data_IF_143922335961
#
_entry.id   IF_143922335961
#
_cell.length_a   1.000
_cell.length_b   1.000
_cell.length_c   1.000
_cell.angle_alpha   90.00
_cell.angle_beta   90.00
_cell.angle_gamma   90.00
#
_symmetry.space_group_name_H-M   'P 1'
#
loop_
_entity.id
_entity.type
_entity.pdbx_description
1 polymer ?
#
# COMPACT_ATOMS: atom_id res chain seq x y z
N UNK A 1 -23.90 16.12 -79.26
CA UNK A 1 -24.53 15.88 -78.13
C UNK A 1 -23.50 14.81 -77.30
N UNK A 2 -22.88 13.37 -77.42
CA UNK A 2 -22.22 13.15 -76.40
C UNK A 2 -21.10 13.93 -75.35
N UNK A 3 -20.38 14.94 -76.24
CA UNK A 3 -19.04 15.51 -75.54
C UNK A 3 -19.72 16.65 -74.86
N UNK A 4 -21.28 16.56 -74.47
CA UNK A 4 -21.97 17.65 -73.45
C UNK A 4 -22.05 17.05 -72.44
N UNK A 5 -23.07 15.62 -72.48
CA UNK A 5 -23.11 14.84 -71.37
C UNK A 5 -21.84 14.77 -70.52
N UNK A 6 -20.66 14.32 -71.10
CA UNK A 6 -19.38 13.95 -70.53
C UNK A 6 -19.14 15.14 -69.46
N UNK A 7 -18.95 16.56 -70.08
CA UNK A 7 -18.75 17.95 -69.23
C UNK A 7 -19.33 18.20 -68.01
N UNK A 8 -21.21 17.71 -68.41
CA UNK A 8 -22.01 17.68 -67.02
C UNK A 8 -21.67 16.75 -66.30
N UNK A 9 -21.64 16.00 -66.75
CA UNK A 9 -21.44 14.31 -65.58
C UNK A 9 -19.72 14.59 -65.25
N UNK A 10 -19.17 15.46 -66.13
CA UNK A 10 -17.64 15.62 -64.46
C UNK A 10 -17.69 16.75 -64.14
N UNK A 11 -18.40 17.99 -63.91
CA UNK A 11 -18.61 19.27 -63.30
C UNK A 11 -19.90 18.47 -62.46
N UNK A 12 -20.39 17.95 -61.93
CA UNK A 12 -21.82 17.10 -60.67
C UNK A 12 -20.67 16.23 -59.93
N UNK A 13 -20.04 15.80 -60.63
CA UNK A 13 -18.43 14.71 -60.15
C UNK A 13 -17.60 15.44 -59.40
N UNK A 14 -17.13 16.45 -59.46
CA UNK A 14 -16.47 17.44 -59.08
C UNK A 14 -17.27 18.45 -57.80
N UNK A 15 -18.68 18.36 -58.02
CA UNK A 15 -19.55 19.25 -56.84
C UNK A 15 -19.57 18.43 -55.36
N UNK A 16 -19.48 16.84 -56.14
CA UNK A 16 -20.02 16.04 -54.91
C UNK A 16 -18.33 15.97 -54.07
N UNK A 17 -17.49 15.76 -55.10
CA UNK A 17 -15.96 15.52 -54.22
C UNK A 17 -15.81 16.53 -53.19
N UNK A 18 -15.85 17.64 -53.74
CA UNK A 18 -16.24 18.98 -53.02
C UNK A 18 -16.67 18.92 -51.53
N UNK A 19 -18.20 18.55 -51.75
CA UNK A 19 -19.10 18.47 -50.69
C UNK A 19 -18.38 17.61 -49.28
N UNK A 20 -17.44 16.14 -50.27
CA UNK A 20 -17.37 15.45 -49.55
C UNK A 20 -15.80 15.65 -48.55
N UNK A 21 -15.46 16.67 -49.07
CA UNK A 21 -14.21 17.18 -49.00
C UNK A 21 -14.15 18.08 -47.50
N UNK A 22 -15.77 18.88 -48.21
CA UNK A 22 -16.17 19.66 -47.20
C UNK A 22 -16.69 19.35 -45.50
N UNK A 23 -17.58 18.17 -45.89
CA UNK A 23 -17.96 17.58 -44.47
C UNK A 23 -16.76 16.75 -43.71
N UNK A 24 -15.63 16.17 -44.44
CA UNK A 24 -15.19 15.25 -44.11
C UNK A 24 -13.76 16.64 -42.88
N UNK A 25 -14.29 17.83 -43.59
CA UNK A 25 -12.71 18.46 -42.79
C UNK A 25 -13.63 19.33 -41.74
N UNK A 26 -15.08 19.03 -41.53
CA UNK A 26 -15.74 19.51 -40.43
C UNK A 26 -15.87 18.56 -39.71
N UNK A 27 -15.84 17.38 -39.63
CA UNK A 27 -15.86 16.15 -38.63
C UNK A 27 -14.80 15.96 -38.39
N UNK A 28 -13.22 16.16 -39.07
CA UNK A 28 -11.68 16.61 -38.47
C UNK A 28 -11.49 17.60 -37.74
N UNK A 29 -12.50 18.52 -37.55
CA UNK A 29 -12.44 20.07 -36.69
C UNK A 29 -13.09 20.02 -35.58
N UNK A 30 -14.28 19.04 -35.76
CA UNK A 30 -15.23 18.74 -33.96
C UNK A 30 -14.02 17.64 -33.19
N UNK A 31 -13.47 16.89 -33.94
CA UNK A 31 -12.87 16.23 -33.13
C UNK A 31 -11.72 16.45 -32.90
N UNK A 32 -11.09 17.52 -33.02
CA UNK A 32 -9.86 18.02 -32.42
C UNK A 32 -9.71 19.13 -31.53
N UNK A 33 -11.49 19.28 -30.57
CA UNK A 33 -11.42 19.65 -29.71
C UNK A 33 -10.96 18.99 -28.86
N UNK A 34 -9.73 18.92 -28.43
CA UNK A 34 -8.89 18.99 -27.11
C UNK A 34 -9.88 19.23 -25.94
N UNK A 35 -10.22 18.94 -24.91
CA UNK A 35 -11.09 19.27 -23.57
C UNK A 35 -9.27 19.90 -22.91
N UNK A 36 -9.23 20.92 -22.53
CA UNK A 36 -8.35 21.71 -21.93
C UNK A 36 -8.88 21.20 -20.44
N UNK A 37 -7.99 20.16 -20.66
CA UNK A 37 -7.80 19.30 -18.82
C UNK A 37 -6.66 20.20 -18.31
N UNK A 38 -6.87 21.02 -17.65
CA UNK A 38 -5.56 21.63 -16.76
C UNK A 38 -4.86 20.33 -16.57
N UNK A 39 -3.79 20.61 -16.49
CA UNK A 39 -2.61 20.05 -16.13
C UNK A 39 -2.24 20.31 -14.43
N UNK A 40 -2.50 19.11 -13.95
CA UNK A 40 -2.23 18.74 -12.39
C UNK A 40 -0.89 19.12 -12.00
N UNK A 41 0.14 19.56 -11.87
CA UNK A 41 1.65 19.27 -11.34
C UNK A 41 1.15 18.62 -9.65
N UNK A 42 1.52 17.54 -9.31
CA UNK A 42 1.53 17.36 -8.02
C UNK A 42 1.46 18.95 -6.85
N UNK A 43 0.61 19.35 -6.41
CA UNK A 43 1.11 20.14 -5.51
C UNK A 43 1.68 20.15 -4.16
N UNK A 44 2.59 20.86 -3.92
CA UNK A 44 3.42 20.36 -2.75
C UNK A 44 2.92 20.33 -1.85
N UNK A 45 3.05 19.41 -0.64
CA UNK A 45 2.37 19.35 1.08
C UNK A 45 3.33 20.89 1.65
N UNK A 46 2.24 21.86 2.34
CA UNK A 46 2.59 23.01 2.72
C UNK A 46 3.01 22.68 4.34
N UNK A 47 4.23 22.98 4.20
CA UNK A 47 5.10 22.45 6.15
C UNK A 47 3.90 23.06 7.00
N UNK A 48 3.53 24.18 6.57
CA UNK A 48 3.02 25.26 7.01
C UNK A 48 1.13 24.69 7.87
N UNK A 49 0.77 23.84 7.08
CA UNK A 49 -0.37 23.23 7.52
C UNK A 49 -0.66 22.04 8.13
N UNK A 50 1.25 21.39 8.51
CA UNK A 50 1.00 19.90 9.07
C UNK A 50 1.94 20.03 10.52
N UNK A 51 2.07 21.50 11.11
CA UNK A 51 2.48 22.12 12.21
C UNK A 51 1.43 22.18 13.75
N UNK A 52 0.40 21.47 13.19
CA UNK A 52 -0.70 21.87 14.95
C UNK A 52 -0.15 20.89 15.53
N UNK A 53 0.87 20.92 16.52
CA UNK A 53 0.78 20.29 17.92
C UNK A 53 -0.24 20.23 18.44
N UNK A 54 -1.12 20.25 19.32
CA UNK A 54 -2.36 20.53 19.56
C UNK A 54 -1.76 19.25 20.72
N UNK A 55 -0.60 18.98 21.37
CA UNK A 55 -1.00 18.69 23.13
C UNK A 55 -1.25 19.63 23.27
N UNK A 56 -2.44 19.29 23.62
CA UNK A 56 -3.30 19.93 24.73
C UNK A 56 -4.17 18.84 25.51
N UNK A 57 -3.74 18.97 26.96
CA UNK A 57 -4.48 18.12 27.78
C UNK A 57 -6.15 18.12 27.98
N UNK A 58 -7.19 17.13 27.22
CA UNK A 58 -8.65 17.08 27.36
C UNK A 58 -9.11 16.93 26.06
N UNK A 59 -8.72 16.36 24.46
CA UNK A 59 -8.72 16.19 23.39
C UNK A 59 -9.24 14.51 23.28
N UNK A 60 -10.53 14.40 23.45
CA UNK A 60 -11.43 13.66 22.99
C UNK A 60 -10.68 12.82 21.56
N UNK A 61 -10.52 11.75 21.48
CA UNK A 61 -10.63 10.86 20.31
C UNK A 61 -12.37 10.63 20.16
N UNK A 62 -13.11 10.67 19.00
CA UNK A 62 -14.35 10.59 18.80
C UNK A 62 -14.59 8.81 19.28
N UNK A 63 -15.34 8.35 20.55
CA UNK A 63 -16.20 7.19 20.88
C UNK A 63 -17.32 8.11 20.12
N UNK A 64 -17.19 6.20 19.06
CA UNK A 64 -18.50 6.33 18.63
C UNK A 64 -19.49 6.14 19.90
N UNK A 65 -20.58 6.74 20.06
CA UNK A 65 -21.29 6.83 21.32
C UNK A 65 -22.31 5.53 20.72
N UNK A 66 -22.31 4.72 21.17
CA UNK A 66 -23.28 3.72 21.05
C UNK A 66 -24.53 4.23 21.79
N UNK A 67 -25.64 4.70 20.79
CA UNK A 67 -27.15 5.13 21.52
C UNK A 67 -27.99 4.70 20.26
N UNK A 68 -28.24 3.63 20.49
CA UNK A 68 -29.72 2.77 20.18
C UNK A 68 -29.91 2.83 18.54
N UNK A 69 -30.41 1.98 18.39
CA UNK A 69 -31.52 0.73 17.64
C UNK A 69 -31.05 0.82 15.74
N UNK A 70 -29.75 0.47 15.29
CA UNK A 70 -29.61 -0.40 14.25
C UNK A 70 -28.69 -1.43 14.62
N UNK A 71 -29.39 -3.33 14.45
CA UNK A 71 -28.63 -4.20 13.95
C UNK A 71 -28.02 -4.48 12.33
N UNK A 72 -26.61 -4.21 12.85
CA UNK A 72 -26.13 -4.64 11.59
C UNK A 72 -25.04 -5.31 12.61
N UNK A 73 -25.12 -6.87 11.76
CA UNK A 73 -23.64 -7.73 12.16
C UNK A 73 -22.78 -7.27 11.78
N UNK A 74 -21.71 -6.97 12.35
CA UNK A 74 -20.20 -6.61 12.24
C UNK A 74 -20.10 -8.68 11.87
N UNK A 75 -19.00 -8.36 10.98
CA UNK A 75 -18.20 -9.76 10.43
C UNK A 75 -17.55 -10.17 12.08
N UNK A 76 -17.78 -11.10 12.70
CA UNK A 76 -17.14 -12.40 13.28
C UNK A 76 -15.57 -12.17 12.78
N UNK A 77 -14.49 -11.78 13.39
CA UNK A 77 -13.12 -12.18 12.86
C UNK A 77 -13.19 -13.80 13.54
N UNK A 78 -13.05 -14.66 12.56
CA UNK A 78 -13.28 -15.93 12.41
C UNK A 78 -11.31 -16.25 13.03
N UNK A 79 -10.78 -16.66 14.18
CA UNK A 79 -9.36 -16.73 14.45
C UNK A 79 -9.15 -18.50 14.01
N UNK A 80 -8.71 -18.08 12.53
CA UNK A 80 -9.00 -20.11 12.13
C UNK A 80 -7.59 -20.65 13.22
N UNK A 81 -7.70 -21.45 14.19
CA UNK A 81 -7.42 -22.18 14.81
C UNK A 81 -7.08 -23.23 13.53
N UNK A 82 -5.54 -23.59 13.34
CA UNK A 82 -5.38 -24.23 12.56
C UNK A 82 -5.36 -25.48 13.64
N UNK A 83 -5.80 -26.29 13.04
CA UNK A 83 -6.24 -27.80 13.58
C UNK A 83 -5.23 -28.77 13.20
N UNK A 84 -4.24 -29.32 14.19
CA UNK A 84 -3.19 -29.96 13.61
C UNK A 84 -4.26 -31.42 13.25
N UNK A 85 -4.05 -32.41 11.86
CA UNK A 85 -4.42 -33.05 11.98
C UNK A 85 -4.23 -34.22 12.80
N UNK A 86 -5.87 -34.83 13.87
CA UNK A 86 -5.67 -35.87 14.61
C UNK A 86 -5.59 -37.25 13.53
N UNK A 87 -4.67 -37.98 13.96
CA UNK A 87 -4.68 -39.62 12.98
C UNK A 87 -5.62 -40.39 13.47
N UNK A 88 -6.36 -41.16 12.62
CA UNK A 88 -7.75 -41.92 12.83
C UNK A 88 -7.45 -43.34 12.33
N UNK A 89 -8.08 -44.26 12.89
CA UNK A 89 -7.13 -45.12 13.70
C UNK A 89 -7.06 -46.25 11.93
N UNK A 90 -5.42 -46.88 12.38
CA UNK A 90 -5.84 -48.46 11.55
C UNK A 90 -5.21 -49.41 12.35
N UNK A 91 -5.52 -50.72 11.94
CA UNK A 91 -5.66 -52.04 12.56
C UNK A 91 -4.72 -52.51 13.11
N UNK A 92 -4.46 -53.40 14.04
CA UNK A 92 -3.35 -54.49 14.56
C UNK A 92 -3.36 -55.48 13.26
N UNK A 93 -2.38 -56.37 13.24
CA UNK A 93 -2.28 -57.58 13.68
C UNK A 93 -0.62 -57.75 14.43
N UNK A 94 -0.85 -58.82 15.62
CA UNK A 94 0.34 -59.84 16.10
C UNK A 94 0.97 -59.50 17.09
N UNK A 95 1.32 -59.84 17.97
CA UNK A 95 2.43 -60.56 18.87
C UNK A 95 3.24 -61.20 17.85
N UNK A 96 4.54 -60.94 18.42
CA UNK A 96 5.78 -62.10 18.66
C UNK A 96 6.80 -61.41 19.42
N UNK A 97 7.89 -62.37 19.92
CA UNK A 97 8.05 -62.49 21.27
C UNK A 97 9.40 -61.47 21.79
N UNK A 98 9.39 -61.20 22.85
CA UNK A 98 10.25 -61.04 24.02
C UNK A 98 11.94 -61.82 23.57
N UNK A 99 12.82 -60.63 23.48
CA UNK A 99 14.33 -60.98 23.67
C UNK A 99 15.37 -59.90 24.49
N UNK A 100 15.59 -59.80 25.79
CA UNK A 100 16.32 -59.49 26.52
C UNK A 100 17.99 -59.33 26.53
N UNK A 101 18.53 -58.41 26.06
CA UNK A 101 20.65 -58.52 25.95
C UNK A 101 20.85 -56.93 26.64
N UNK A 102 21.54 -56.82 27.31
CA UNK A 102 22.37 -55.76 28.26
C UNK A 102 23.20 -54.93 27.59
N UNK A 103 23.33 -53.79 28.47
CA UNK A 103 24.52 -52.90 27.97
C UNK A 103 25.79 -53.43 27.86
N UNK A 104 26.99 -52.63 27.55
CA UNK A 104 28.09 -52.51 28.30
C UNK A 104 28.73 -51.03 28.16
N UNK A 105 28.83 -50.42 29.42
CA UNK A 105 30.03 -49.29 29.80
C UNK A 105 31.02 -49.39 29.46
N UNK A 106 31.45 -48.15 28.75
CA UNK A 106 33.03 -48.01 28.29
C UNK A 106 33.20 -46.47 29.16
N UNK A 107 34.21 -45.96 30.01
CA UNK A 107 34.90 -45.03 30.40
C UNK A 107 35.78 -44.69 29.89
N UNK A 108 36.61 -43.74 30.10
CA UNK A 108 37.39 -42.44 28.15
C UNK A 108 38.98 -42.10 28.61
N UNK A 109 39.37 -41.88 27.77
CA UNK A 109 40.63 -40.79 27.98
C UNK A 109 42.05 -41.56 27.03
N UNK A 110 43.23 -40.77 26.52
CA UNK A 110 42.96 -39.48 26.47
C UNK A 110 43.68 -38.80 24.96
N UNK A 111 43.94 -37.62 24.73
CA UNK A 111 44.36 -36.70 24.46
C UNK A 111 46.02 -36.51 24.04
N UNK A 112 46.31 -36.12 22.48
CA UNK A 112 47.73 -35.68 21.95
C UNK A 112 49.14 -36.04 21.98
N UNK A 113 49.65 -35.47 20.86
CA UNK A 113 49.38 -34.55 20.19
C UNK A 113 50.01 -34.13 18.90
N UNK A 114 49.77 -33.28 17.90
CA UNK A 114 50.69 -32.27 17.22
C UNK A 114 51.78 -32.73 15.83
N UNK A 115 51.21 -32.70 14.83
CA UNK A 115 52.05 -32.00 14.02
C UNK A 115 51.47 -31.30 12.21
N UNK A 116 52.10 -29.81 11.73
CA UNK A 116 51.85 -29.73 10.97
C UNK A 116 52.52 -29.97 9.69
N UNK A 117 51.47 -29.98 8.70
CA UNK A 117 52.62 -29.36 6.93
C UNK A 117 52.03 -29.26 5.67
N UNK A 118 51.62 -27.93 5.27
CA UNK A 118 51.47 -27.63 4.34
C UNK A 118 51.66 -28.69 3.23
N UNK A 119 51.35 -28.35 2.22
CA UNK A 119 51.46 -28.04 0.58
C UNK A 119 50.18 -27.50 -0.80
N UNK A 120 50.46 -27.01 -1.13
CA UNK A 120 49.99 -26.07 -2.51
C UNK A 120 49.16 -27.22 -3.58
N UNK A 121 48.03 -27.13 -4.89
CA UNK A 121 48.16 -27.84 -5.64
C UNK A 121 46.70 -26.71 -6.46
N UNK A 122 47.15 -25.89 -6.91
CA UNK A 122 46.30 -25.50 -7.94
C UNK A 122 45.58 -26.10 -9.58
N UNK A 123 44.54 -26.44 -9.69
CA UNK A 123 44.57 -26.20 -11.53
C UNK A 123 42.94 -26.34 -11.65
N UNK A 124 42.75 -25.25 -12.66
CA UNK A 124 41.24 -25.46 -13.69
C UNK A 124 41.83 -26.29 -14.60
N UNK A 125 41.00 -26.87 -15.32
CA UNK A 125 39.89 -26.62 -16.61
C UNK A 125 38.79 -27.22 -17.25
N UNK A 126 38.01 -27.08 -17.70
CA UNK A 126 36.81 -27.30 -18.41
C UNK A 126 37.62 -27.76 -20.19
N UNK A 127 36.87 -28.75 -21.08
CA UNK A 127 35.71 -28.42 -21.43
C UNK A 127 34.70 -29.38 -22.07
N UNK A 128 33.40 -28.61 -22.83
CA UNK A 128 32.93 -28.58 -23.66
C UNK A 128 31.98 -30.03 -24.16
N UNK A 129 30.86 -29.66 -24.38
CA UNK A 129 29.36 -30.59 -25.51
C UNK A 129 29.70 -30.99 -26.78
N UNK A 130 28.99 -31.96 -27.45
CA UNK A 130 27.70 -31.77 -27.73
C UNK A 130 26.90 -33.09 -27.82
N UNK A 131 25.65 -32.80 -27.88
CA UNK A 131 24.89 -33.44 -29.16
C UNK A 131 23.28 -33.98 -29.19
N UNK A 132 22.31 -33.17 -29.58
CA UNK A 132 20.95 -33.39 -29.89
C UNK A 132 20.77 -34.94 -30.45
N UNK A 133 19.60 -35.79 -30.21
CA UNK A 133 18.45 -35.99 -31.27
C UNK A 133 17.63 -36.89 -30.49
N UNK A 134 15.74 -36.66 -30.11
CA UNK A 134 14.57 -36.61 -31.17
C UNK A 134 14.09 -37.80 -31.13
N UNK A 135 12.59 -37.87 -30.30
CA UNK A 135 11.59 -38.50 -31.49
C UNK A 135 10.21 -38.42 -30.82
N UNK A 136 9.59 -37.74 -30.95
CA UNK A 136 8.23 -38.25 -32.31
C UNK A 136 7.42 -39.37 -31.73
N UNK A 137 5.74 -38.84 -31.35
CA UNK A 137 5.00 -39.25 -32.13
C UNK A 137 3.52 -38.30 -32.26
N UNK A 138 3.23 -38.35 -33.36
CA UNK A 138 1.92 -37.25 -33.93
C UNK A 138 0.84 -38.65 -34.22
N UNK A 139 -0.49 -37.23 -34.63
CA UNK A 139 -1.42 -37.67 -35.37
C UNK A 139 -2.59 -36.82 -35.46
N UNK A 140 -2.72 -35.89 -36.23
CA UNK A 140 -3.69 -35.44 -37.21
C UNK A 140 -4.85 -35.25 -36.89
N UNK A 141 -6.09 -34.75 -37.96
CA UNK A 141 -5.75 -34.19 -39.02
C UNK A 141 -6.79 -33.22 -39.03
N UNK A 142 -6.75 -32.04 -40.24
CA UNK A 142 -7.72 -31.51 -40.33
C UNK A 142 -9.51 -31.37 -40.99
N UNK A 143 -9.89 -30.48 -41.85
CA UNK A 143 -11.23 -29.69 -41.49
C UNK A 143 -12.58 -30.14 -42.17
N UNK A 144 -13.61 -29.74 -42.10
CA UNK A 144 -14.44 -30.33 -43.04
C UNK A 144 -15.74 -28.78 -42.91
N UNK A 145 -16.68 -28.28 -44.09
CA UNK A 145 -17.53 -27.08 -43.74
C UNK A 145 -18.49 -27.55 -44.59
N UNK A 146 -19.61 -26.95 -44.45
CA UNK A 146 -21.02 -27.18 -45.25
C UNK A 146 -21.93 -26.29 -44.45
N UNK A 147 -22.39 -24.81 -44.62
CA UNK A 147 -23.78 -24.60 -45.42
C UNK A 147 -25.06 -25.16 -44.57
N UNK A 148 -26.02 -24.24 -44.05
CA UNK A 148 -27.39 -24.24 -44.54
C UNK A 148 -27.90 -23.25 -44.22
N UNK A 149 -29.11 -22.80 -45.33
CA UNK A 149 -29.62 -21.55 -45.92
C UNK A 149 -31.07 -21.34 -45.39
N UNK A 150 -31.38 -20.42 -45.07
CA UNK A 150 -32.96 -19.74 -45.84
C UNK A 150 -33.04 -17.89 -45.47
N UNK A 151 -33.59 -17.93 -46.48
CA UNK A 151 -34.21 -16.65 -47.44
C UNK A 151 -35.54 -16.70 -46.72
N UNK A 152 -35.84 -14.96 -46.79
CA UNK A 152 -37.27 -14.37 -46.97
C UNK A 152 -37.76 -13.21 -46.93
N UNK A 153 -37.90 -12.71 -47.93
CA UNK A 153 -38.04 -11.37 -48.87
C UNK A 153 -39.68 -11.01 -48.52
N UNK A 154 -40.20 -9.85 -48.56
CA UNK A 154 -41.13 -8.88 -49.21
C UNK A 154 -41.29 -7.50 -48.58
N UNK A 155 -41.80 -6.50 -49.62
CA UNK A 155 -41.61 -5.16 -49.45
C UNK A 155 -43.13 -4.60 -49.08
N UNK A 156 -43.62 -3.94 -49.40
CA UNK A 156 -43.77 -2.03 -48.83
C UNK A 156 -45.16 -1.95 -48.76
N UNK A 157 -45.33 -0.62 -47.87
CA UNK A 157 -46.29 0.37 -47.99
C UNK A 157 -46.69 1.76 -48.41
N UNK A 158 -46.34 2.38 -49.44
CA UNK A 158 -47.00 3.39 -49.76
C UNK A 158 -48.14 4.15 -49.24
N UNK A 159 -47.43 5.73 -49.19
CA UNK A 159 -48.44 6.78 -49.37
C UNK A 159 -47.81 8.21 -50.11
N UNK A 160 -47.28 8.51 -51.14
CA UNK A 160 -48.09 8.82 -52.39
C UNK A 160 -48.76 10.57 -52.59
N UNK A 161 -47.53 11.39 -52.84
CA UNK A 161 -48.38 12.03 -53.80
C UNK A 161 -48.85 14.02 -53.04
N UNK A 162 -48.33 14.99 -53.58
CA UNK A 162 -48.14 16.06 -54.66
C UNK A 162 -47.95 17.09 -54.55
N UNK A 163 -46.94 17.29 -55.92
CA UNK A 163 -47.48 18.84 -56.56
C UNK A 163 -47.04 19.86 -56.19
N UNK A 164 -46.54 21.08 -56.83
CA UNK A 164 -45.85 21.41 -57.86
C UNK A 164 -45.12 22.59 -58.05
N UNK A 165 -44.01 22.64 -58.73
CA UNK A 165 -43.41 23.60 -59.40
C UNK A 165 -43.77 24.65 -59.76
N UNK A 166 -43.28 26.15 -60.31
CA UNK A 166 -42.81 26.71 -60.89
C UNK A 166 -41.73 28.06 -60.48
N UNK A 167 -40.99 28.27 -61.07
CA UNK A 167 -40.10 29.91 -61.18
C UNK A 167 -40.78 30.89 -61.85
N UNK A 168 -39.97 31.64 -61.56
CA UNK A 168 -40.15 33.14 -62.98
C UNK A 168 -39.83 34.40 -61.99
N UNK A 169 -39.06 35.01 -61.79
CA UNK A 169 -38.28 36.05 -62.40
C UNK A 169 -38.66 37.37 -62.89
N UNK A 170 -38.62 38.36 -62.55
CA UNK A 170 -38.18 39.77 -63.22
C UNK A 170 -37.63 40.74 -62.85
N UNK A 171 -36.72 41.91 -62.96
CA UNK A 171 -36.29 43.06 -62.24
C UNK A 171 -36.81 44.52 -62.67
N UNK A 172 -37.12 45.35 -61.50
CA UNK A 172 -37.51 46.75 -62.05
C UNK A 172 -36.60 47.59 -60.44
N UNK A 173 -36.52 48.95 -60.65
CA UNK A 173 -35.57 49.80 -60.24
C UNK A 173 -36.57 50.41 -58.64
N UNK A 174 -35.71 51.00 -58.12
CA UNK A 174 -35.90 52.23 -57.16
C UNK A 174 -36.89 52.53 -57.00
N UNK A 175 -37.65 52.92 -55.72
CA UNK A 175 -38.16 53.21 -54.67
C UNK A 175 -37.99 53.61 -53.05
N UNK A 176 -37.73 55.00 -52.75
CA UNK A 176 -37.50 55.59 -51.85
C UNK A 176 -38.69 55.82 -50.98
N UNK A 177 -39.42 54.71 -49.97
CA UNK A 177 -39.67 54.95 -48.90
C UNK A 177 -39.82 54.41 -47.38
N UNK A 178 -38.86 55.53 -46.90
CA UNK A 178 -38.66 55.72 -45.73
C UNK A 178 -40.52 55.79 -44.88
N UNK A 179 -40.80 54.98 -44.51
CA UNK A 179 -41.73 55.26 -43.16
C UNK A 179 -41.91 53.79 -42.44
N UNK A 180 -41.23 52.98 -41.47
CA UNK A 180 -41.41 52.77 -40.05
C UNK A 180 -40.28 52.64 -39.45
N UNK A 181 -39.97 53.17 -38.67
CA UNK A 181 -38.72 52.67 -37.21
C UNK A 181 -39.83 53.04 -35.93
N UNK A 182 -40.29 52.38 -36.08
CA UNK A 182 -40.64 52.04 -34.11
C UNK A 182 -40.78 50.36 -34.57
N UNK A 183 -40.44 50.00 -33.40
CA UNK A 183 -40.57 48.21 -33.03
C UNK A 183 -39.10 47.61 -33.74
N UNK A 184 -37.98 47.70 -33.97
CA UNK A 184 -36.94 46.31 -34.12
C UNK A 184 -36.24 46.96 -32.53
N UNK A 185 -36.56 45.70 -31.82
CA UNK A 185 -35.93 45.45 -30.91
C UNK A 185 -34.21 44.86 -30.78
N UNK A 186 -33.49 45.61 -30.80
CA UNK A 186 -31.79 45.63 -30.69
C UNK A 186 -31.05 44.41 -30.04
N UNK A 187 -30.84 43.26 -30.34
CA UNK A 187 -30.69 42.15 -29.29
C UNK A 187 -29.51 42.91 -28.67
N UNK A 188 -29.83 43.01 -27.12
CA UNK A 188 -28.86 43.13 -25.91
C UNK A 188 -28.25 41.83 -26.38
N UNK A 189 -26.96 41.69 -26.99
CA UNK A 189 -26.02 40.58 -26.86
C UNK A 189 -25.19 41.15 -25.71
N UNK A 190 -26.23 40.88 -24.10
CA UNK A 190 -25.89 40.46 -23.08
C UNK A 190 -24.93 38.94 -23.15
N UNK A 191 -23.57 39.04 -22.93
CA UNK A 191 -22.88 37.24 -22.79
C UNK A 191 -23.74 37.03 -21.36
N UNK A 192 -24.37 35.70 -21.79
CA UNK A 192 -24.75 35.12 -20.75
C UNK A 192 -23.74 34.60 -20.33
N UNK A 193 -23.40 34.78 -18.77
CA UNK A 193 -22.18 34.12 -18.09
C UNK A 193 -21.88 32.76 -18.76
N UNK A 194 -21.17 31.95 -18.98
CA UNK A 194 -20.87 30.55 -19.59
C UNK A 194 -20.71 30.08 -17.52
N UNK A 195 -21.60 29.26 -17.42
CA UNK A 195 -21.52 28.79 -16.37
C UNK A 195 -20.25 28.41 -16.16
N UNK A 196 -19.52 28.57 -14.40
CA UNK A 196 -17.94 28.07 -14.16
C UNK A 196 -18.31 26.81 -13.73
N UNK A 197 -17.40 25.83 -15.01
CA UNK A 197 -18.02 24.66 -15.00
C UNK A 197 -16.75 24.25 -13.47
N UNK A 198 -17.71 23.85 -12.37
CA UNK A 198 -17.22 23.72 -11.12
C UNK A 198 -16.09 21.96 -11.41
N UNK A 199 -15.09 22.37 -11.34
CA UNK A 199 -14.30 20.75 -11.00
C UNK A 199 -14.03 20.17 -9.79
N UNK A 200 -15.49 19.29 -9.87
CA UNK A 200 -15.53 18.64 -8.98
C UNK A 200 -14.71 17.36 -8.22
N UNK A 201 -13.63 17.22 -9.50
CA UNK A 201 -12.20 16.33 -8.91
C UNK A 201 -11.48 16.05 -7.45
N UNK A 202 -11.36 15.55 -7.00
CA UNK A 202 -10.62 15.17 -6.09
C UNK A 202 -9.28 16.41 -6.05
N UNK A 203 -8.66 17.22 -4.98
CA UNK A 203 -7.01 17.34 -5.05
C UNK A 203 -6.35 16.78 -4.29
N UNK A 204 -5.24 16.44 -5.09
CA UNK A 204 -3.94 15.44 -4.59
C UNK A 204 -2.62 16.50 -4.57
N UNK A 205 -1.89 16.25 -3.46
CA UNK A 205 -0.83 17.02 -3.40
C UNK A 205 -0.04 15.67 -2.13
N UNK A 206 1.11 15.62 -2.70
CA UNK A 206 2.43 15.21 -2.24
C UNK A 206 3.40 15.69 -2.45
N UNK A 207 5.00 15.33 -1.61
CA UNK A 207 6.32 15.48 -1.43
C UNK A 207 7.26 15.08 -3.05
N UNK A 208 6.11 14.26 -3.39
CA UNK A 208 6.88 13.98 -5.07
C UNK A 208 7.21 14.41 -5.87
N UNK A 209 8.59 14.40 -6.35
CA UNK A 209 8.28 15.45 -7.56
C UNK A 209 9.16 14.98 -8.72
N UNK A 210 8.77 14.93 -9.98
CA UNK A 210 8.40 14.55 -11.37
C UNK A 210 10.31 14.92 -11.64
N UNK A 211 10.75 13.88 -12.17
CA UNK A 211 12.14 13.60 -12.46
C UNK A 211 13.18 13.55 -10.95
N UNK A 212 12.43 13.17 -9.63
CA UNK A 212 13.53 12.87 -9.07
C UNK A 212 14.60 12.00 -8.75
N UNK A 213 15.58 12.16 -8.26
CA UNK A 213 16.82 11.05 -8.21
C UNK A 213 17.15 10.68 -7.09
N UNK A 214 16.83 9.13 -6.80
CA UNK A 214 16.64 8.64 -5.21
C UNK A 214 17.98 7.58 -5.44
N UNK A 215 18.45 8.04 -3.92
CA UNK A 215 20.12 7.10 -4.14
C UNK A 215 19.87 6.17 -3.08
N UNK A 216 18.55 5.68 -3.19
CA UNK A 216 18.52 4.36 -1.91
C UNK A 216 16.91 3.71 -2.82
N UNK A 217 16.96 2.24 -2.12
CA UNK A 217 16.75 0.80 -2.53
C UNK A 217 14.87 1.35 -2.48
N UNK A 218 14.31 2.50 -1.77
CA UNK A 218 12.92 3.19 -1.39
C UNK A 218 12.78 4.39 -1.48
N UNK A 219 12.01 4.76 -1.57
CA UNK A 219 11.33 5.87 -0.89
C UNK A 219 10.15 6.22 -0.59
N UNK A 220 10.03 6.50 0.73
CA UNK A 220 8.80 6.81 1.24
C UNK A 220 8.43 8.48 1.35
N UNK A 221 7.06 8.52 0.59
CA UNK A 221 6.75 9.03 0.54
C UNK A 221 5.15 9.88 1.37
N UNK A 222 4.54 11.59 0.73
CA UNK A 222 3.65 11.85 1.94
C UNK A 222 2.57 11.83 1.02
N UNK A 223 1.38 11.24 1.25
CA UNK A 223 0.04 12.23 0.13
C UNK A 223 -1.26 12.23 1.14
N UNK A 224 -1.65 13.69 0.76
CA UNK A 224 -2.94 14.14 1.25
C UNK A 224 -3.84 14.30 -0.09
N UNK A 225 -5.01 14.11 0.39
CA UNK A 225 -6.28 14.12 -0.77
C UNK A 225 -7.55 14.58 -0.32
N UNK A 226 -8.46 15.88 -0.68
CA UNK A 226 -9.73 15.72 0.00
C UNK A 226 -10.60 16.07 -1.60
N UNK A 227 -12.24 15.91 -1.32
CA UNK A 227 -12.45 15.80 -1.87
C UNK A 227 -13.11 17.51 -2.22
N UNK A 228 -13.82 17.42 -3.70
CA UNK A 228 -14.42 19.19 -4.10
C UNK A 228 -15.35 19.85 -2.83
N UNK A 229 -15.41 19.02 -1.86
CA UNK A 229 -15.87 20.15 -0.35
C UNK A 229 -14.77 20.14 0.73
N UNK A 230 -13.55 19.84 -0.05
CA UNK A 230 -12.18 20.07 1.21
C UNK A 230 -12.75 19.31 2.57
N UNK A 231 -13.13 18.23 2.59
CA UNK A 231 -12.93 16.43 2.92
C UNK A 231 -12.10 16.14 3.03
N UNK A 232 -10.44 15.95 3.70
CA UNK A 232 -9.70 14.74 3.39
C UNK A 232 -9.85 13.26 3.12
N UNK A 233 -9.90 12.86 2.10
CA UNK A 233 -9.90 11.16 2.24
C UNK A 233 -8.94 10.58 2.49
N UNK A 234 -9.63 9.27 3.10
CA UNK A 234 -9.25 8.06 3.79
C UNK A 234 -8.08 7.24 2.81
N UNK A 235 -7.65 6.41 2.92
CA UNK A 235 -6.26 5.73 2.63
C UNK A 235 -7.19 4.16 1.89
N UNK A 236 -8.24 4.09 2.04
CA UNK A 236 -9.76 3.16 0.77
C UNK A 236 -10.02 4.04 0.42
N UNK A 237 -9.64 4.97 -0.09
CA UNK A 237 -10.16 6.07 -1.01
C UNK A 237 -9.19 6.26 -2.47
N UNK A 238 -7.99 6.06 -1.68
CA UNK A 238 -6.65 6.44 -2.86
C UNK A 238 -6.19 4.64 -3.20
N UNK A 239 -5.84 4.83 -4.45
CA UNK A 239 -4.90 4.20 -5.22
C UNK A 239 -3.66 4.34 -5.60
N UNK A 240 -3.06 4.11 -4.61
CA UNK A 240 -1.11 4.31 -5.39
C UNK A 240 -0.62 3.23 -5.78
N UNK A 241 0.02 3.32 -6.77
CA UNK A 241 1.32 2.63 -7.29
C UNK A 241 2.25 2.73 -7.74
N UNK A 242 3.10 1.91 -7.39
CA UNK A 242 4.65 2.21 -8.17
C UNK A 242 4.84 1.18 -9.53
N UNK A 243 5.23 1.47 -10.36
CA UNK A 243 5.20 0.45 -11.49
C UNK A 243 4.49 -0.48 -12.08
N UNK A 244 3.32 0.18 -11.46
CA UNK A 244 1.32 -0.82 -11.49
C UNK A 244 1.55 -1.87 -10.53
N UNK A 245 2.38 -1.38 -9.73
CA UNK A 245 2.35 -2.49 -8.12
C UNK A 245 1.43 -1.55 -7.31
N UNK A 246 0.69 -2.79 -6.34
CA UNK A 246 -0.29 -1.58 -5.82
C UNK A 246 0.68 -1.38 -4.22
N UNK A 247 0.49 -0.23 -3.61
CA UNK A 247 1.20 0.33 -2.23
C UNK A 247 0.09 0.53 -1.45
N UNK A 248 0.60 -0.44 -0.49
CA UNK A 248 0.02 -0.22 1.23
C UNK A 248 0.39 1.25 1.67
N UNK A 249 -0.55 1.88 2.70
CA UNK A 249 0.12 3.11 3.41
C UNK A 249 0.36 1.83 4.80
N UNK A 250 1.44 2.44 4.83
CA UNK A 250 2.31 2.37 6.19
C UNK A 250 1.82 3.30 7.34
N UNK A 251 1.57 4.73 7.32
CA UNK A 251 1.44 5.78 8.36
C UNK A 251 -0.18 6.27 7.86
N UNK A 252 -0.92 6.67 8.60
CA UNK A 252 -1.58 7.74 8.62
C UNK A 252 -1.64 8.45 9.75
N UNK A 253 -1.34 10.12 9.76
CA UNK A 253 -1.57 11.00 10.60
C UNK A 253 -2.40 12.42 10.34
N UNK A 254 -3.42 12.66 10.77
CA UNK A 254 -3.55 14.45 10.60
C UNK A 254 -4.13 14.52 9.21
N UNK A 255 -4.40 12.80 8.51
CA UNK A 255 -5.12 13.23 6.79
C UNK A 255 -3.57 13.03 5.83
N UNK A 256 -2.47 13.24 6.41
CA UNK A 256 -1.53 12.58 5.74
C UNK A 256 -1.31 11.10 5.91
N UNK A 257 -1.33 10.82 4.53
CA UNK A 257 -1.05 9.42 4.36
C UNK A 257 0.34 9.25 4.30
N UNK A 258 1.22 8.13 4.26
CA UNK A 258 2.79 7.63 3.86
C UNK A 258 2.64 6.53 3.11
N UNK A 259 3.70 6.28 2.06
CA UNK A 259 3.44 4.66 1.71
C UNK A 259 5.28 5.22 1.04
N UNK A 260 5.51 3.82 1.09
CA UNK A 260 6.60 3.48 0.88
C UNK A 260 6.67 2.54 -0.94
N UNK A 261 7.87 2.97 -1.56
CA UNK A 261 8.04 2.60 -3.17
C UNK A 261 9.44 2.00 -2.66
N UNK A 262 9.39 0.80 -3.30
CA UNK A 262 10.71 0.25 -3.63
C UNK A 262 10.87 0.25 -5.03
N UNK A 263 12.05 0.97 -5.27
CA UNK A 263 12.33 1.15 -6.79
C UNK A 263 13.16 0.49 -7.81
N UNK A 264 12.57 0.36 -9.00
CA UNK A 264 13.77 0.00 -9.70
C UNK A 264 14.63 1.04 -10.75
N UNK A 265 15.50 1.42 -11.58
CA UNK A 265 16.16 2.17 -11.68
C UNK A 265 15.27 3.36 -12.51
N UNK A 266 13.80 3.59 -12.90
CA UNK A 266 12.92 4.09 -13.84
C UNK A 266 11.64 3.85 -12.90
N UNK A 267 11.17 4.58 -12.24
CA UNK A 267 9.80 4.34 -11.62
C UNK A 267 8.57 5.10 -12.11
N UNK A 268 7.78 4.38 -12.62
CA UNK A 268 6.44 5.47 -12.31
C UNK A 268 6.05 5.62 -11.28
N UNK A 269 5.28 6.72 -9.96
CA UNK A 269 4.14 6.74 -9.23
C UNK A 269 3.26 7.33 -9.84
N UNK A 270 1.92 6.93 -9.34
CA UNK A 270 0.79 7.15 -9.51
C UNK A 270 -0.14 6.92 -8.93
N UNK A 271 -1.10 8.63 -8.17
CA UNK A 271 -1.90 8.01 -7.22
C UNK A 271 -2.91 8.61 -7.54
N UNK A 272 -4.35 7.74 -7.75
CA UNK A 272 -5.75 8.00 -7.97
C UNK A 272 -6.33 8.34 -6.61
N UNK A 273 -6.86 9.73 -6.83
CA UNK A 273 -7.86 9.83 -5.39
C UNK A 273 -9.24 9.73 -6.32
N UNK A 274 -10.53 8.77 -5.35
CA UNK A 274 -11.58 8.84 -5.58
C UNK A 274 -12.70 9.05 -4.19
N UNK A 275 -13.21 10.30 -4.86
CA UNK A 275 -14.30 10.59 -3.33
C UNK A 275 -15.80 9.62 -3.72
N UNK A 276 -16.33 9.97 -2.51
CA UNK A 276 -17.41 9.05 -1.82
C UNK A 276 -18.85 9.43 -3.27
N UNK A 277 -18.45 10.10 -3.97
CA UNK A 277 -19.43 10.68 -5.07
C UNK A 277 -19.07 10.17 -6.45
N UNK A 278 -18.00 9.06 -6.57
CA UNK A 278 -17.51 8.91 -7.73
C UNK A 278 -16.48 9.71 -8.65
N UNK A 279 -16.34 11.20 -8.25
CA UNK A 279 -15.30 11.65 -8.75
C UNK A 279 -14.07 11.42 -8.70
N UNK A 280 -12.86 11.69 -9.85
CA UNK A 280 -11.91 11.12 -9.38
C UNK A 280 -10.88 12.07 -10.26
N UNK A 281 -9.42 11.93 -9.93
CA UNK A 281 -8.65 12.43 -10.65
C UNK A 281 -7.14 11.39 -10.02
N UNK A 282 -6.23 11.33 -10.93
CA UNK A 282 -5.24 10.64 -11.09
C UNK A 282 -3.88 11.73 -11.18
N UNK A 283 -2.78 11.52 -10.33
CA UNK A 283 -1.60 12.39 -10.81
C UNK A 283 -0.68 11.42 -10.93
N UNK A 284 0.47 11.53 -11.48
CA UNK A 284 1.80 10.44 -11.91
C UNK A 284 2.86 11.39 -12.10
N UNK A 285 4.15 10.67 -11.44
CA UNK A 285 5.33 11.38 -11.41
C UNK A 285 6.31 10.09 -12.02
N UNK A 286 7.63 10.53 -12.48
CA UNK A 286 8.40 9.84 -12.74
C UNK A 286 9.48 9.55 -11.73
N UNK A 287 10.26 8.31 -11.12
CA UNK A 287 11.08 9.29 -10.10
C UNK A 287 12.42 7.72 -10.38
N UNK A 288 13.72 8.23 -10.49
CA UNK A 288 14.43 7.52 -11.13
C UNK A 288 15.64 6.96 -9.78
N UNK A 289 16.21 5.94 -9.66
CA UNK A 289 16.98 5.24 -9.21
C UNK A 289 18.26 5.15 -9.11
N UNK A 290 19.69 5.47 -8.83
CA UNK A 290 20.75 5.64 -8.85
C UNK A 290 21.41 5.86 -7.45
N UNK A 291 21.90 4.32 -7.50
CA UNK A 291 23.09 4.42 -6.29
C UNK A 291 24.25 4.05 -6.93
N UNK A 292 25.01 4.84 -6.53
CA UNK A 292 26.48 5.06 -6.83
C UNK A 292 27.35 4.48 -5.85
N UNK A 293 28.00 3.73 -6.60
CA UNK A 293 29.15 3.26 -5.66
C UNK A 293 30.24 3.96 -4.62
N UNK A 294 29.98 5.31 -5.29
CA UNK A 294 30.88 5.99 -4.00
C UNK A 294 29.84 6.97 -2.81
N UNK A 295 28.51 6.17 -3.00
CA UNK A 295 27.71 6.60 -1.65
C UNK A 295 28.66 7.28 -0.32
N UNK A 296 28.55 8.58 -0.09
CA UNK A 296 28.73 9.13 1.31
C UNK A 296 27.68 8.34 2.45
N UNK A 297 28.87 7.82 3.45
CA UNK A 297 27.62 7.16 4.12
C UNK A 297 27.19 7.75 4.84
N UNK A 298 25.93 7.34 4.42
CA UNK A 298 24.63 7.48 4.92
C UNK A 298 24.22 8.59 6.50
N UNK A 299 24.39 10.01 6.82
CA UNK A 299 24.36 10.63 7.93
C UNK A 299 22.63 10.53 8.34
N UNK A 300 22.63 10.58 10.09
CA UNK A 300 22.00 9.82 10.78
C UNK A 300 21.20 11.34 10.40
N UNK A 301 19.45 10.90 10.40
CA UNK A 301 18.63 11.97 10.50
C UNK A 301 18.35 12.95 12.02
N UNK A 302 18.72 12.05 12.41
CA UNK A 302 18.59 11.85 14.52
C UNK A 302 19.32 11.36 15.22
N UNK A 303 19.15 11.46 16.28
CA UNK A 303 19.06 10.44 17.53
C UNK A 303 17.90 10.49 18.57
N UNK A 304 17.63 8.99 19.23
CA UNK A 304 16.67 8.59 19.87
C UNK A 304 17.26 8.39 21.38
N UNK A 305 16.72 8.30 22.20
CA UNK A 305 16.87 7.41 24.11
C UNK A 305 16.10 6.11 23.36
N UNK A 306 16.48 4.68 23.30
CA UNK A 306 15.83 3.87 23.17
C UNK A 306 16.34 2.83 24.47
N UNK A 307 15.70 2.11 24.76
CA UNK A 307 15.59 0.98 25.93
C UNK A 307 14.77 -0.17 25.57
N UNK A 308 15.32 -1.67 26.09
CA UNK A 308 14.78 -2.70 25.86
C UNK A 308 14.49 -2.69 27.53
N UNK A 309 13.61 -3.18 28.38
CA UNK A 309 13.32 -3.32 29.38
C UNK A 309 12.25 -4.86 29.94
N UNK A 310 12.81 -5.53 30.96
CA UNK A 310 11.72 -6.44 31.40
C UNK A 310 11.76 -6.06 33.13
N UNK A 311 11.48 -5.29 33.48
CA UNK A 311 11.81 -4.73 35.09
C UNK A 311 10.62 -5.63 35.23
N UNK A 312 9.63 -5.72 34.47
CA UNK A 312 8.25 -6.54 35.64
C UNK A 312 8.79 -8.44 35.41
N UNK A 313 9.78 -9.08 34.87
CA UNK A 313 10.38 -9.88 35.60
C UNK A 313 11.38 -10.07 36.71
N UNK A 314 11.57 -8.59 37.10
CA UNK A 314 12.74 -8.26 37.78
C UNK A 314 14.35 -8.14 37.30
N UNK A 315 14.37 -8.25 36.08
CA UNK A 315 15.36 -8.71 35.29
C UNK A 315 16.29 -6.99 34.85
N UNK A 316 14.76 -6.19 34.84
CA UNK A 316 15.85 -4.32 34.41
C UNK A 316 15.62 -4.23 32.85
N UNK A 317 16.86 -3.56 33.00
CA UNK A 317 17.57 -3.03 31.41
C UNK A 317 17.78 -4.31 30.63
N UNK A 318 17.59 -5.21 29.86
CA UNK A 318 17.95 -5.91 28.60
C UNK A 318 18.81 -4.93 27.69
N UNK A 319 18.53 -3.84 27.36
CA UNK A 319 19.70 -2.58 26.74
C UNK A 319 18.54 -1.12 27.65
N UNK A 320 19.86 -0.77 28.02
CA UNK A 320 19.65 0.11 28.66
C UNK A 320 19.64 1.51 27.36
N UNK A 321 18.88 2.62 28.55
CA UNK A 321 18.74 3.82 27.62
C UNK A 321 20.06 3.77 27.10
N UNK A 322 20.07 4.08 25.36
CA UNK A 322 21.15 4.32 24.71
C UNK A 322 21.06 5.33 23.72
N UNK A 323 22.03 6.12 23.05
CA UNK A 323 22.06 7.08 22.28
C UNK A 323 21.98 6.07 20.80
N UNK A 324 20.43 6.34 19.87
CA UNK A 324 20.39 5.18 18.85
C UNK A 324 20.17 5.87 17.35
N UNK A 325 21.12 6.29 16.54
CA UNK A 325 20.90 7.04 15.56
C UNK A 325 19.82 6.45 14.31
N UNK A 326 18.69 7.36 13.95
CA UNK A 326 18.29 7.04 13.26
C UNK A 326 18.11 7.53 11.55
N UNK A 327 17.88 6.98 10.49
CA UNK A 327 17.37 7.48 9.34
C UNK A 327 16.64 8.09 8.92
N UNK A 328 16.53 9.14 7.51
CA UNK A 328 15.73 9.16 6.89
C UNK A 328 15.06 8.17 6.06
N UNK A 329 13.58 8.75 6.82
CA UNK A 329 12.19 8.06 5.87
C UNK A 329 12.45 6.52 6.65
N UNK A 330 12.94 6.44 8.04
CA UNK A 330 13.32 5.16 8.97
C UNK A 330 12.07 4.69 9.95
N UNK A 331 11.79 3.29 9.65
CA UNK A 331 10.17 3.56 10.89
C UNK A 331 10.95 2.39 12.28
N UNK A 332 10.41 2.78 12.84
CA UNK A 332 10.75 1.70 14.15
C UNK A 332 11.21 0.88 14.41
N UNK A 333 10.63 -0.72 13.45
CA UNK A 333 10.97 -1.65 13.31
C UNK A 333 12.55 -1.55 13.30
N UNK A 334 13.21 -0.74 11.56
CA UNK A 334 14.72 -0.91 11.23
C UNK A 334 15.30 -0.39 12.40
N UNK A 335 15.42 0.65 13.00
CA UNK A 335 15.87 0.97 14.39
C UNK A 335 16.12 -0.04 15.26
N UNK A 336 14.81 -0.53 15.48
CA UNK A 336 14.81 -1.82 16.60
C UNK A 336 16.09 -2.79 16.05
N UNK A 337 15.84 -3.50 14.81
CA UNK A 337 16.91 -4.34 14.12
C UNK A 337 18.10 -3.67 14.62
N UNK A 338 18.60 -2.76 14.03
CA UNK A 338 19.75 -2.16 14.04
C UNK A 338 20.32 -2.26 15.39
N UNK A 339 19.86 -2.24 16.71
CA UNK A 339 19.98 -2.44 17.84
C UNK A 339 19.90 -3.53 18.47
N UNK A 340 18.35 -4.28 18.22
CA UNK A 340 18.83 -5.93 18.80
C UNK A 340 19.93 -6.09 18.09
N UNK A 341 20.30 -6.26 17.39
CA UNK A 341 21.25 -7.05 16.29
C UNK A 341 22.73 -6.75 16.64
N UNK A 342 22.69 -5.27 16.72
CA UNK A 342 24.27 -4.44 17.43
C UNK A 342 24.82 -5.42 19.02
N UNK A 343 23.60 -5.31 19.46
CA UNK A 343 23.50 -5.94 20.98
C UNK A 343 23.39 -7.34 20.81
N UNK A 344 23.75 -8.00 19.85
CA UNK A 344 24.11 -9.39 20.08
C UNK A 344 22.75 -9.86 20.26
N UNK A 345 21.44 -9.62 20.09
CA UNK A 345 19.82 -10.29 20.47
C UNK A 345 19.40 -10.64 18.89
N UNK A 346 18.76 -11.67 18.88
CA UNK A 346 18.15 -12.62 18.05
C UNK A 346 16.44 -11.51 18.34
N UNK A 347 15.80 -11.48 17.31
CA UNK A 347 14.33 -11.91 17.59
C UNK A 347 12.98 -12.20 16.68
N UNK A 348 11.92 -12.20 16.81
CA UNK A 348 10.84 -12.54 16.27
C UNK A 348 9.91 -11.45 15.99
N UNK A 349 9.01 -11.62 15.07
CA UNK A 349 7.81 -10.48 15.08
C UNK A 349 7.02 -11.05 13.65
N UNK A 350 5.73 -10.53 13.81
CA UNK A 350 4.71 -10.84 12.97
C UNK A 350 4.47 -9.50 12.28
N UNK A 351 4.00 -9.86 10.56
CA UNK A 351 3.62 -8.69 9.81
C UNK A 351 4.71 -8.77 9.44
N UNK A 352 5.78 -7.33 8.72
CA UNK A 352 6.88 -7.17 7.81
C UNK A 352 7.11 -5.74 8.62
N UNK A 353 8.55 -5.59 7.90
CA UNK A 353 9.22 -4.17 8.42
C UNK A 353 8.30 -2.60 8.15
N UNK A 354 7.56 -2.70 7.07
CA UNK A 354 6.63 -1.46 6.48
C UNK A 354 4.79 -1.69 7.03
N UNK A 355 4.75 -3.27 7.26
CA UNK A 355 3.28 -3.90 7.39
C UNK A 355 2.82 -4.62 8.81
N UNK A 356 1.96 -4.15 9.77
CA UNK A 356 1.82 -5.07 11.13
C UNK A 356 2.86 -5.58 11.82
N UNK A 357 4.14 -4.98 11.68
CA UNK A 357 4.94 -4.79 12.76
C UNK A 357 4.54 -5.47 14.20
N UNK A 358 4.85 -6.13 14.57
CA UNK A 358 5.08 -6.73 16.14
C UNK A 358 5.98 -7.84 16.45
N UNK A 359 7.05 -6.77 17.71
CA UNK A 359 7.69 -8.02 17.83
C UNK A 359 7.07 -8.81 19.37
N UNK A 360 7.32 -10.23 18.89
CA UNK A 360 7.09 -11.27 19.32
C UNK A 360 7.80 -12.28 20.34
N UNK A 361 8.54 -12.08 20.07
CA UNK A 361 10.00 -12.40 21.08
C UNK A 361 11.50 -11.80 20.64
N UNK A 362 12.55 -11.74 22.23
CA UNK A 362 13.72 -11.35 21.89
C UNK A 362 14.52 -12.50 22.43
N UNK A 363 15.37 -12.99 22.00
CA UNK A 363 15.91 -13.96 21.76
C UNK A 363 17.86 -14.00 22.11
N UNK A 364 18.16 -14.37 23.32
CA UNK A 364 19.62 -14.70 24.01
C UNK A 364 19.90 -15.73 24.98
N UNK A 365 20.76 -16.15 25.01
CA UNK A 365 20.90 -17.43 25.87
C UNK A 365 21.19 -17.00 27.22
N UNK A 366 20.17 -17.27 28.05
CA UNK A 366 19.89 -16.63 29.46
C UNK A 366 19.12 -15.47 29.48
N UNK A 367 18.77 -15.14 28.25
CA UNK A 367 17.72 -13.61 28.44
C UNK A 367 16.85 -13.81 29.77
N UNK A 368 16.41 -14.81 30.09
CA UNK A 368 15.44 -15.13 31.55
C UNK A 368 15.70 -15.56 32.89
N UNK A 369 17.54 -15.62 32.56
CA UNK A 369 17.97 -16.45 33.79
C UNK A 369 18.23 -15.21 35.51
N UNK A 370 17.49 -16.03 36.41
CA UNK A 370 17.73 -15.34 37.24
C UNK A 370 16.31 -14.34 37.79
N UNK A 371 15.41 -13.92 36.64
CA UNK A 371 14.32 -13.58 36.79
C UNK A 371 13.72 -13.75 38.12
N UNK A 372 12.91 -12.78 38.75
CA UNK A 372 12.27 -12.72 39.91
C UNK A 372 11.34 -11.38 40.07
N UNK A 373 10.06 -11.97 39.61
CA UNK A 373 8.97 -11.28 39.31
C UNK A 373 8.94 -10.55 41.24
N UNK A 374 8.29 -8.81 40.83
CA UNK A 374 8.48 -7.70 41.98
C UNK A 374 7.28 -8.72 42.41
N UNK A 375 6.68 -8.51 43.82
CA UNK A 375 6.13 -8.87 44.83
C UNK A 375 4.37 -8.19 44.61
N UNK A 376 4.95 -7.11 44.32
CA UNK A 376 3.26 -5.90 43.83
C UNK A 376 2.88 -6.56 42.61
N UNK A 377 3.51 -6.52 41.76
CA UNK A 377 3.32 -7.57 40.30
C UNK A 377 2.69 -8.82 40.53
N UNK A 378 2.94 -9.59 40.93
CA UNK A 378 2.54 -11.05 41.74
C UNK A 378 1.38 -11.08 42.31
N UNK A 379 1.25 -9.91 43.49
CA UNK A 379 0.24 -10.04 43.99
C UNK A 379 -0.72 -9.58 43.26
N UNK A 380 -0.74 -8.51 42.22
CA UNK A 380 -1.67 -8.64 41.17
C UNK A 380 -2.10 -9.12 39.83
N UNK A 381 -1.16 -10.12 39.95
CA UNK A 381 -1.61 -11.38 39.18
C UNK A 381 -2.59 -12.32 39.88
N UNK A 382 -2.32 -12.49 41.00
CA UNK A 382 -3.22 -13.67 42.29
C UNK A 382 -4.38 -12.94 42.23
N UNK A 383 -4.57 -11.81 42.45
CA UNK A 383 -5.68 -10.92 42.56
C UNK A 383 -6.95 -11.05 40.90
N UNK A 384 -5.83 -11.07 40.01
CA UNK A 384 -6.90 -10.84 38.60
C UNK A 384 -6.73 -12.63 38.45
N UNK A 385 -6.24 -13.52 39.01
CA UNK A 385 -6.14 -15.08 39.22
C UNK A 385 -5.55 -15.42 37.05
N UNK A 386 -4.51 -14.63 36.84
CA UNK A 386 -3.73 -14.66 36.43
C UNK A 386 -2.05 -15.29 36.70
N UNK A 387 -2.29 -16.55 37.16
CA UNK A 387 -1.09 -17.37 38.17
C UNK A 387 0.25 -17.21 37.08
N UNK A 388 1.08 -17.06 37.05
CA UNK A 388 2.52 -17.10 36.25
C UNK A 388 2.80 -18.95 36.34
N UNK A 389 2.75 -19.22 35.30
CA UNK A 389 3.31 -20.78 34.46
C UNK A 389 4.68 -20.64 34.46
N UNK A 390 5.79 -21.28 35.34
CA UNK A 390 6.86 -20.90 34.56
C UNK A 390 7.53 -22.02 33.51
N UNK A 391 6.08 -22.88 33.51
CA UNK A 391 7.26 -24.00 32.55
C UNK A 391 7.07 -23.30 30.71
N UNK A 392 6.19 -21.95 30.79
CA UNK A 392 6.39 -21.60 29.49
C UNK A 392 7.83 -20.49 29.53
N UNK A 393 8.39 -20.38 30.59
CA UNK A 393 9.30 -19.35 30.35
C UNK A 393 10.68 -20.15 30.34
N UNK A 394 10.96 -19.92 28.99
CA UNK A 394 12.16 -20.43 28.15
C UNK A 394 13.51 -19.71 28.64
N UNK A 395 14.76 -20.04 29.25
CA UNK A 395 15.61 -19.29 29.76
C UNK A 395 16.61 -18.33 28.27
N UNK A 396 15.70 -18.67 27.32
CA UNK A 396 17.18 -18.10 25.68
C UNK A 396 16.21 -16.80 24.91
N UNK A 397 14.97 -17.35 25.47
CA UNK A 397 14.21 -16.56 24.76
C UNK A 397 13.15 -15.36 25.61
N UNK A 398 12.59 -14.71 25.76
CA UNK A 398 11.59 -13.27 26.02
C UNK A 398 10.33 -12.49 25.08
N UNK A 399 9.36 -13.43 25.31
CA UNK A 399 8.51 -12.94 24.57
C UNK A 399 6.84 -13.48 24.60
N UNK A 400 5.69 -13.29 23.81
CA UNK A 400 4.44 -13.63 23.83
C UNK A 400 4.30 -14.82 25.03
N UNK A 401 3.65 -14.90 25.84
CA UNK A 401 2.60 -16.03 26.83
C UNK A 401 3.96 -16.33 27.52
N UNK A 402 4.82 -15.89 27.74
CA UNK A 402 5.99 -16.12 29.09
C UNK A 402 5.16 -15.59 30.23
N UNK A 403 5.16 -16.96 30.82
CA UNK A 403 4.74 -17.10 32.35
C UNK A 403 3.15 -16.25 32.34
N UNK A 404 2.54 -15.35 32.11
CA UNK A 404 0.85 -15.42 31.60
C UNK A 404 0.40 -15.51 29.90
N UNK A 405 -0.81 -15.32 30.13
CA UNK A 405 -2.00 -15.41 29.20
C UNK A 405 -1.36 -13.62 28.39
N UNK A 406 -1.48 -12.96 29.06
CA UNK A 406 -1.10 -11.12 28.53
C UNK A 406 0.44 -10.85 28.97
N UNK A 407 1.07 -11.88 28.82
CA UNK A 407 2.82 -11.51 28.45
C UNK A 407 3.15 -11.27 27.10
N UNK A 408 3.57 -9.81 26.52
CA UNK A 408 4.41 -9.90 25.30
C UNK A 408 4.94 -8.39 25.30
N UNK A 409 5.35 -7.74 24.47
CA UNK A 409 6.56 -6.27 24.30
C UNK A 409 5.21 -5.25 24.00
N UNK A 410 5.61 -4.32 24.67
CA UNK A 410 4.52 -2.81 24.30
C UNK A 410 5.83 -2.02 23.77
N UNK A 411 5.46 -1.09 23.37
CA UNK A 411 6.39 0.53 23.36
C UNK A 411 5.88 1.92 23.27
N UNK A 412 6.70 2.63 23.63
CA UNK A 412 6.16 4.20 24.29
C UNK A 412 6.83 4.57 23.45
N UNK A 413 6.34 5.89 22.94
CA UNK A 413 7.46 7.19 22.65
C UNK A 413 6.45 8.33 23.58
N UNK A 414 7.96 8.68 24.53
CA UNK A 414 8.44 9.89 24.99
C UNK A 414 7.00 9.88 26.37
N UNK A 415 6.99 8.71 27.23
CA UNK A 415 6.38 8.13 27.92
C UNK A 415 4.61 7.66 27.49
N UNK A 416 4.09 7.90 26.30
CA UNK A 416 3.49 7.90 25.44
C UNK A 416 2.92 6.15 24.94
N UNK A 417 2.29 5.17 25.46
CA UNK A 417 1.82 3.93 24.48
C UNK A 417 1.15 4.42 23.40
N UNK A 418 1.99 4.09 22.05
CA UNK A 418 0.92 3.87 20.82
C UNK A 418 0.18 2.54 20.90
N UNK A 419 -1.16 2.73 20.08
CA UNK A 419 -2.08 1.75 19.96
C UNK A 419 -1.52 1.18 18.85
N UNK A 420 -0.89 2.07 17.58
CA UNK A 420 -0.18 1.74 16.15
C UNK A 420 1.09 0.92 16.45
N UNK A 421 1.08 -0.58 15.65
CA UNK A 421 1.84 -1.04 15.22
C UNK A 421 3.42 -0.15 15.13
N UNK A 422 4.33 -0.51 15.63
CA UNK A 422 5.80 -0.03 15.58
C UNK A 422 5.94 0.63 14.29
N UNK A 423 5.37 -0.68 13.11
CA UNK A 423 5.98 -0.16 11.49
C UNK A 423 5.22 1.23 11.20
N UNK A 424 4.27 1.83 12.22
CA UNK A 424 3.67 3.11 11.57
C UNK A 424 4.51 4.52 11.95
N UNK A 425 5.54 4.19 13.15
CA UNK A 425 6.24 5.35 13.68
C UNK A 425 7.16 5.75 13.13
N UNK A 426 7.57 6.87 12.75
CA UNK A 426 8.73 7.84 12.40
C UNK A 426 9.65 8.68 13.21
N UNK A 427 10.90 7.66 14.05
CA UNK A 427 11.39 8.37 14.54
C UNK A 427 11.46 10.14 14.74
N UNK A 428 11.43 11.09 15.70
CA UNK A 428 12.23 12.32 15.75
C UNK A 428 13.31 12.41 16.70
N UNK A 429 14.07 13.60 15.82
CA UNK A 429 15.44 13.56 16.89
C UNK A 429 15.06 13.86 18.39
N UNK A 430 15.25 13.61 19.63
CA UNK A 430 15.12 13.55 20.71
C UNK A 430 14.46 12.98 21.48
N UNK A 431 13.48 11.90 20.64
CA UNK A 431 12.51 11.22 21.36
C UNK A 431 12.73 9.58 22.02
N UNK A 432 12.21 9.24 23.41
CA UNK A 432 12.38 8.79 23.65
C UNK A 432 11.47 7.14 23.48
N UNK A 433 12.30 6.16 23.34
CA UNK A 433 11.23 4.81 22.76
C UNK A 433 12.03 3.81 23.90
N UNK A 434 10.86 3.59 24.42
CA UNK A 434 11.30 2.47 25.62
C UNK A 434 10.36 1.22 25.02
N UNK A 435 10.82 0.29 24.99
CA UNK A 435 10.15 -0.72 24.64
C UNK A 435 10.45 -2.07 25.69
N UNK A 436 9.42 -2.39 26.33
CA UNK A 436 8.90 -2.79 27.74
C UNK A 436 8.35 -4.38 27.96
N UNK A 437 8.39 -5.21 28.32
CA UNK A 437 7.83 -6.59 28.40
C UNK A 437 6.91 -6.04 29.65
N UNK A 438 5.62 -6.75 29.25
CA UNK A 438 4.31 -6.53 30.25
C UNK A 438 4.22 -8.17 30.37
N UNK A 439 3.68 -8.59 31.71
CA UNK A 439 2.75 -9.62 32.10
C UNK A 439 1.46 -9.68 32.42
N UNK A 440 1.08 -8.28 31.76
CA UNK A 440 -0.59 -8.83 31.90
C UNK A 440 -0.97 -7.30 31.37
N UNK A 441 -1.37 -7.50 29.82
CA UNK A 441 -1.69 -7.01 28.49
C UNK A 441 -1.29 -4.91 28.75
N UNK A 442 0.21 -4.58 29.76
CA UNK A 442 0.44 -3.28 29.77
C UNK A 442 0.21 -2.43 30.98
N UNK A 443 -0.79 -3.06 31.78
CA UNK A 443 -1.16 -2.72 33.14
C UNK A 443 -0.36 -2.64 33.86
N UNK A 444 0.84 -3.91 34.43
CA UNK A 444 1.78 -3.51 35.24
C UNK A 444 3.18 -3.20 34.27
N UNK A 445 2.96 -1.88 33.22
CA UNK A 445 3.83 -0.89 32.82
C UNK A 445 3.30 0.28 32.58
N UNK A 446 1.76 0.52 33.04
CA UNK A 446 1.17 1.66 32.74
C UNK A 446 0.35 2.03 31.98
N UNK A 447 -0.35 1.52 31.38
CA UNK A 447 -0.91 1.41 30.16
C UNK A 447 -1.78 -0.25 29.91
N UNK A 448 -3.03 -0.32 30.54
CA UNK A 448 -3.51 -1.53 30.30
C UNK A 448 -4.07 -1.22 28.95
N UNK A 449 -3.92 -2.38 28.30
CA UNK A 449 -4.46 -2.60 27.15
C UNK A 449 -6.43 -2.68 27.33
N UNK A 450 -7.03 -1.72 26.65
CA UNK A 450 -8.80 -1.37 26.59
C UNK A 450 -9.00 -0.67 27.45
N UNK A 451 -7.98 0.25 28.40
CA UNK A 451 -8.87 1.45 29.06
C UNK A 451 -8.83 0.46 30.82
N UNK A 452 -8.29 -0.67 30.99
CA UNK A 452 -8.37 -1.04 32.14
C UNK A 452 -7.48 -0.38 33.31
N UNK A 453 -7.40 -1.03 34.41
CA UNK A 453 -6.96 -0.63 35.38
C UNK A 453 -5.47 -0.64 35.48
N UNK A 454 -4.53 0.15 35.64
CA UNK A 454 -3.45 0.22 35.57
C UNK A 454 -2.53 -0.06 37.24
N UNK A 455 -1.47 -0.89 37.12
CA UNK A 455 -0.93 -1.20 38.23
C UNK A 455 0.39 -0.31 38.76
N UNK A 456 1.11 0.35 37.77
CA UNK A 456 1.85 1.15 38.03
C UNK A 456 3.34 1.28 37.13
N UNK A 457 4.01 2.18 36.75
CA UNK A 457 5.16 2.32 36.41
C UNK A 457 6.57 1.77 36.87
N UNK A 458 6.88 0.53 36.46
CA UNK A 458 7.72 -0.97 37.53
C UNK A 458 9.19 -0.80 36.69
#
# INVERSE_FOLDING_TARGET
MKHDQRRKAAAVLGLILCLILLTAGFAAKIGSQQKQIPENPVTGVNQERSQVLYRGEGYYTPVVSSDEDTIEEQPETEVLMQEDPTPTPSQAPKEEQKEEIQEPQEEPVPEKPVQENLNEGNSQEQPEDPGTQTSEHGNGEKPSASEDDKNGEEKPVTKIFDDTQVIEEDHAEAGDDDYNQEEAEVPQNTPTPTPEVEDLRPSISSDLQDGEVIHRESRVFSVYAEDYKERALTPSQLIVLCNGQHLTSISTDNGVIKYKAYLDDVNTISITAQDRYGNQDTVSVTVYKEITGDEEEEQPAGTITFSLEASTMGLGYLIGPAEVPFYEEETLPYVLNRVLYSSGFQYHYTGSMDAGFYLKSVDRPGITLGYQIPAEILQHLEDVNDIPDPETCSPDWLGDGTLTGGAGWMFSVNGTYLSSGMNTYFPADGDEIRVRFTLYYGADIGEAMLGGETWGDW
#
